data_IF_130702503266
#
_entry.id   IF_130702503266
#
_cell.length_a   1.000
_cell.length_b   1.000
_cell.length_c   1.000
_cell.angle_alpha   90.00
_cell.angle_beta   90.00
_cell.angle_gamma   90.00
#
_symmetry.space_group_name_H-M   'P 1'
#
loop_
_entity.id
_entity.type
_entity.pdbx_description
1 polymer ?
#
# COMPACT_ATOMS: atom_id res chain seq x y z
N UNK A 1 13.26 -14.20 13.34
CA UNK A 1 13.83 -13.54 12.29
C UNK A 1 13.15 -12.80 11.37
N UNK A 2 13.17 -11.90 10.98
CA UNK A 2 12.63 -10.77 10.01
C UNK A 2 13.04 -11.53 8.61
N UNK A 3 12.14 -11.51 7.80
CA UNK A 3 12.48 -11.99 6.36
C UNK A 3 12.18 -10.88 5.36
N UNK A 4 13.12 -10.39 4.28
CA UNK A 4 12.88 -9.65 3.48
C UNK A 4 13.25 -10.21 1.91
N UNK A 5 12.42 -10.07 1.11
CA UNK A 5 12.51 -10.52 -0.31
C UNK A 5 12.77 -9.63 -1.01
N UNK A 6 13.77 -9.37 -1.92
CA UNK A 6 14.23 -8.67 -3.01
C UNK A 6 13.89 -9.24 -4.53
N UNK A 7 13.37 -8.71 -5.74
CA UNK A 7 12.99 -8.97 -6.84
C UNK A 7 13.65 -7.76 -7.68
N UNK A 8 14.77 -8.06 -8.22
CA UNK A 8 15.46 -7.38 -9.64
C UNK A 8 15.29 -7.20 -10.99
N UNK A 9 15.00 -5.98 -11.82
CA UNK A 9 15.01 -5.84 -13.37
C UNK A 9 15.75 -4.68 -13.19
N UNK A 10 16.69 -4.73 -14.59
CA UNK A 10 17.38 -3.87 -15.05
C UNK A 10 17.33 -3.02 -15.81
N UNK A 11 15.65 -3.03 -16.35
CA UNK A 11 15.15 -2.44 -17.29
C UNK A 11 13.63 -1.43 -16.56
N UNK A 12 13.60 -0.67 -16.61
CA UNK A 12 12.25 0.13 -16.22
C UNK A 12 11.30 -0.78 -16.56
N UNK A 13 9.60 -1.50 -15.43
CA UNK A 13 9.29 -2.45 -15.79
C UNK A 13 7.94 -1.57 -16.34
N UNK A 14 7.43 -2.26 -16.93
CA UNK A 14 5.87 -1.92 -17.73
C UNK A 14 5.12 -2.40 -16.61
N UNK A 15 3.43 -1.63 -16.72
CA UNK A 15 2.59 -1.82 -15.23
C UNK A 15 2.21 -3.72 -15.22
N UNK A 16 2.12 -4.17 -15.98
CA UNK A 16 2.44 -5.46 -16.01
C UNK A 16 3.43 -6.43 -15.39
N UNK A 17 4.24 -5.88 -16.19
CA UNK A 17 5.53 -6.13 -15.06
C UNK A 17 6.13 -5.58 -14.09
N UNK A 18 4.88 -4.84 -13.52
CA UNK A 18 5.06 -4.90 -12.02
C UNK A 18 4.43 -5.51 -11.02
N UNK A 19 3.24 -5.81 -11.80
CA UNK A 19 2.32 -6.69 -10.62
C UNK A 19 3.31 -8.14 -10.60
N UNK A 20 3.78 -8.79 -11.56
CA UNK A 20 4.42 -10.00 -11.52
C UNK A 20 5.70 -9.74 -10.42
N UNK A 21 6.58 -8.94 -10.77
CA UNK A 21 7.58 -8.70 -9.33
C UNK A 21 7.26 -8.45 -8.19
N UNK A 22 5.93 -7.66 -8.00
CA UNK A 22 5.28 -7.72 -6.49
C UNK A 22 4.81 -8.94 -5.97
N UNK A 23 4.21 -9.85 -6.92
CA UNK A 23 3.63 -10.91 -6.71
C UNK A 23 5.00 -12.02 -6.20
N UNK A 24 5.75 -12.19 -7.24
CA UNK A 24 7.29 -12.86 -7.07
C UNK A 24 7.53 -12.54 -6.02
N UNK A 25 7.83 -11.24 -5.04
CA UNK A 25 8.75 -10.70 -4.04
C UNK A 25 7.74 -11.18 -2.84
N UNK A 26 6.57 -11.67 -2.41
CA UNK A 26 5.60 -11.95 -2.01
C UNK A 26 5.32 -13.52 -1.44
N UNK A 27 6.08 -13.83 -3.14
CA UNK A 27 5.95 -15.84 -3.62
C UNK A 27 7.09 -15.73 -2.32
N UNK A 28 7.95 -15.41 -2.81
CA UNK A 28 9.55 -15.77 -1.89
C UNK A 28 9.20 -15.68 -0.47
N UNK A 29 8.11 -14.46 0.11
CA UNK A 29 8.00 -14.80 1.68
C UNK A 29 7.01 -15.79 2.06
N UNK A 30 6.54 -16.63 1.04
CA UNK A 30 5.58 -17.74 1.61
C UNK A 30 4.04 -17.23 0.38
N UNK A 31 3.77 -16.42 -0.15
CA UNK A 31 3.13 -16.11 -0.36
C UNK A 31 1.90 -15.32 -0.18
N UNK A 32 0.98 -14.75 -0.69
CA UNK A 32 -0.17 -13.38 -0.59
C UNK A 32 -0.94 -14.23 0.88
N UNK A 33 -1.00 -15.78 0.57
CA UNK A 33 -2.15 -16.20 1.40
C UNK A 33 -1.74 -16.89 2.90
N UNK A 34 -0.04 -15.83 2.88
CA UNK A 34 0.40 -16.47 4.15
C UNK A 34 -0.03 -15.19 5.57
N UNK A 35 -0.41 -14.00 4.51
CA UNK A 35 -0.69 -12.61 5.04
C UNK A 35 -2.03 -12.38 5.45
N UNK A 36 -2.94 -12.34 4.30
CA UNK A 36 -4.11 -12.33 4.29
C UNK A 36 -5.18 -13.75 3.79
N UNK A 37 -6.36 -13.36 4.54
CA UNK A 37 -7.09 -15.06 5.04
C UNK A 37 -8.43 -14.21 4.44
N UNK A 38 -9.15 -15.46 4.18
CA UNK A 38 -10.68 -15.31 3.36
C UNK A 38 -11.48 -14.48 4.15
N UNK A 39 -11.95 -13.28 3.70
CA UNK A 39 -12.50 -12.75 5.05
C UNK A 39 -12.21 -11.26 5.63
N UNK A 40 -10.85 -11.61 5.37
CA UNK A 40 -10.15 -10.56 5.91
C UNK A 40 -10.30 -9.14 5.91
N UNK A 41 -10.24 -8.25 6.84
CA UNK A 41 -10.17 -6.12 6.17
C UNK A 41 -8.98 -6.23 6.27
N UNK A 42 -8.50 -5.93 4.81
CA UNK A 42 -7.18 -5.53 4.89
C UNK A 42 -6.58 -3.94 4.89
N UNK A 43 -5.95 -3.21 6.01
CA UNK A 43 -5.42 -1.57 5.81
C UNK A 43 -4.23 -1.74 5.29
N UNK A 44 -4.15 -1.34 4.14
CA UNK A 44 -2.57 -1.15 3.37
C UNK A 44 -2.27 -0.09 3.23
N UNK A 45 -1.23 0.45 4.06
CA UNK A 45 -0.86 1.75 4.04
C UNK A 45 0.90 2.61 3.46
N UNK A 46 0.29 2.47 2.32
CA UNK A 46 1.13 2.96 1.27
C UNK A 46 2.14 4.47 1.78
N UNK A 47 3.26 5.08 1.04
CA UNK A 47 3.63 5.81 1.52
C UNK A 47 3.71 7.17 0.62
N UNK A 48 2.77 7.77 0.82
CA UNK A 48 2.27 8.97 0.16
C UNK A 48 2.42 10.30 0.77
N UNK A 49 3.70 11.08 0.74
CA UNK A 49 4.13 12.11 1.37
C UNK A 49 3.62 13.67 0.88
N UNK A 50 4.18 14.28 -0.54
CA UNK A 50 3.26 14.95 -0.70
C UNK A 50 3.04 14.69 -2.20
N UNK A 51 2.48 13.65 -2.76
CA UNK A 51 1.69 13.08 -3.92
C UNK A 51 2.64 13.30 -4.92
N UNK A 52 3.48 14.08 -5.11
CA UNK A 52 4.88 13.54 -5.86
C UNK A 52 4.97 12.29 -6.96
N UNK A 53 4.84 12.34 -8.00
CA UNK A 53 5.18 11.36 -8.55
C UNK A 53 6.54 10.64 -8.26
N UNK A 54 6.53 9.19 -8.27
CA UNK A 54 7.79 8.20 -7.61
C UNK A 54 8.80 8.35 -7.65
N UNK A 55 8.92 9.38 -8.83
CA UNK A 55 10.71 9.30 -9.72
C UNK A 55 11.40 9.58 -8.39
N UNK A 56 11.68 10.34 -7.39
CA UNK A 56 12.63 9.78 -6.88
C UNK A 56 12.71 9.00 -5.09
N UNK A 57 11.83 8.29 -5.50
CA UNK A 57 11.10 7.17 -4.10
C UNK A 57 10.25 8.04 -3.42
N UNK A 58 10.22 9.05 -2.90
CA UNK A 58 9.59 9.76 -1.84
C UNK A 58 8.05 9.43 -1.86
N UNK A 59 7.51 8.90 -2.97
CA UNK A 59 5.99 8.63 -2.88
C UNK A 59 5.83 6.92 -3.96
N UNK A 60 5.16 6.35 -2.75
CA UNK A 60 5.20 4.72 -3.96
C UNK A 60 4.70 4.51 -5.02
N UNK A 61 5.04 3.77 -5.41
CA UNK A 61 4.61 3.73 -6.93
C UNK A 61 3.08 3.22 -6.68
N UNK A 62 1.97 4.17 -7.55
CA UNK A 62 0.61 3.24 -7.38
C UNK A 62 0.41 2.04 -8.05
N UNK A 63 1.37 1.35 -9.04
CA UNK A 63 1.38 0.26 -9.94
C UNK A 63 1.91 -0.90 -8.72
N UNK A 64 2.47 -0.43 -8.22
CA UNK A 64 2.82 -1.19 -6.63
C UNK A 64 1.94 -1.16 -5.87
N UNK A 65 1.15 -0.41 -5.36
CA UNK A 65 -0.35 -0.27 -4.53
C UNK A 65 -1.44 -0.86 -5.18
N UNK A 66 -1.29 -0.94 -6.50
CA UNK A 66 -2.69 -1.80 -7.16
C UNK A 66 -2.32 -3.25 -7.46
N UNK A 67 -1.05 -3.65 -7.49
CA UNK A 67 -0.74 -4.77 -7.53
C UNK A 67 -0.65 -5.94 -5.84
N UNK A 68 -0.28 -5.02 -4.82
CA UNK A 68 -0.66 -5.65 -3.71
C UNK A 68 -2.43 -5.34 -3.53
N UNK A 69 -3.18 -4.77 -3.76
CA UNK A 69 -4.76 -5.02 -3.46
C UNK A 69 -4.94 -5.79 -4.04
N UNK A 70 -4.90 -6.16 -5.82
CA UNK A 70 -5.27 -7.12 -6.97
C UNK A 70 -4.66 -8.27 -5.96
N UNK A 71 -3.78 -8.79 -5.50
CA UNK A 71 -3.27 -9.69 -4.82
C UNK A 71 -4.46 -10.26 -3.43
N UNK A 72 -4.55 -9.15 -2.30
CA UNK A 72 -5.29 -9.25 -1.06
C UNK A 72 -6.36 -9.70 -1.78
N UNK A 73 -7.47 -8.88 -2.82
CA UNK A 73 -8.25 -9.37 -3.42
C UNK A 73 -8.24 -11.24 -3.69
N UNK A 74 -7.64 -11.08 -5.11
CA UNK A 74 -7.46 -13.08 -4.90
C UNK A 74 -7.09 -13.48 -3.94
N UNK A 75 -6.74 -13.35 -2.38
CA UNK A 75 -6.73 -13.88 -1.45
C UNK A 75 -7.76 -14.03 -1.03
N UNK A 76 -8.82 -13.48 -1.09
CA UNK A 76 -10.22 -13.43 -0.81
C UNK A 76 -10.29 -12.40 0.24
N UNK A 77 -9.44 -11.71 0.47
CA UNK A 77 -9.75 -10.60 1.36
C UNK A 77 -11.21 -9.57 1.18
N UNK A 78 -12.16 -9.05 2.21
CA UNK A 78 -13.55 -8.81 1.93
C UNK A 78 -13.55 -7.65 1.71
N UNK A 79 -12.57 -7.13 2.13
CA UNK A 79 -12.15 -5.31 1.92
C UNK A 79 -10.61 -4.72 1.87
N UNK A 80 -10.44 -3.99 0.82
CA UNK A 80 -9.01 -3.30 1.05
C UNK A 80 -9.19 -2.17 1.37
N UNK A 81 -8.31 -1.47 2.36
CA UNK A 81 -8.91 -0.22 2.79
C UNK A 81 -7.37 -0.06 2.47
N UNK A 82 -6.94 1.18 1.30
CA UNK A 82 -5.90 2.23 1.48
C UNK A 82 -5.79 3.47 2.09
N UNK A 83 -5.10 2.84 3.44
CA UNK A 83 -5.01 4.00 4.88
C UNK A 83 -3.90 4.51 4.83
N UNK A 84 -3.74 6.22 4.67
CA UNK A 84 -2.75 7.14 4.70
C UNK A 84 -3.25 8.61 5.57
N UNK A 85 -1.53 9.25 6.02
CA UNK A 85 -2.13 10.48 6.13
C UNK A 85 -1.26 11.18 5.70
N UNK A 86 -0.83 12.00 4.66
CA UNK A 86 0.16 12.93 4.32
C UNK A 86 0.84 13.80 5.47
N UNK A 87 2.07 13.97 4.91
CA UNK A 87 2.79 15.16 5.38
C UNK A 87 1.75 16.04 5.94
N UNK A 88 2.55 17.01 6.90
CA UNK A 88 1.73 18.29 7.85
C UNK A 88 1.38 19.33 6.60
N UNK A 89 2.57 19.61 5.26
CA UNK A 89 2.30 20.57 4.32
C UNK A 89 1.33 20.00 2.97
N UNK A 90 0.62 19.00 3.26
CA UNK A 90 -0.11 18.36 2.27
C UNK A 90 -1.42 17.64 2.90
N UNK A 91 -2.64 17.94 1.81
CA UNK A 91 -3.82 17.46 2.15
C UNK A 91 -4.15 16.05 1.67
N UNK A 92 -4.08 15.19 2.49
CA UNK A 92 -4.32 13.61 2.28
C UNK A 92 -4.65 13.04 0.94
N UNK A 93 -6.32 13.68 0.81
CA UNK A 93 -7.11 13.85 -0.09
C UNK A 93 -6.15 14.58 -1.34
N UNK A 94 -5.45 15.34 -1.37
CA UNK A 94 -4.97 16.07 -2.75
C UNK A 94 -3.57 14.92 -2.97
N UNK A 95 -2.96 14.69 -1.90
CA UNK A 95 -2.02 13.77 -1.91
C UNK A 95 -1.91 11.92 -2.75
N UNK A 96 -3.32 11.47 -2.26
CA UNK A 96 -3.74 10.61 -3.11
C UNK A 96 -4.14 10.43 -4.55
N UNK A 97 -4.83 11.83 -4.87
CA UNK A 97 -5.03 12.64 -6.38
C UNK A 97 -3.83 12.60 -7.07
N UNK A 98 -2.78 13.12 -6.71
CA UNK A 98 -1.54 13.44 -7.54
C UNK A 98 -0.47 12.19 -7.21
N UNK A 99 -0.36 11.11 -6.42
CA UNK A 99 -0.08 10.24 -6.82
C UNK A 99 -0.46 9.33 -7.75
N UNK A 100 -1.76 9.55 -8.27
CA UNK A 100 -2.92 8.50 -8.74
C UNK A 100 -2.87 7.32 -8.20
N UNK A 101 -2.41 7.22 -6.62
CA UNK A 101 -3.05 5.61 -5.98
C UNK A 101 -4.64 5.61 -5.95
N UNK A 102 -5.39 7.26 -5.82
CA UNK A 102 -7.13 7.67 -6.33
C UNK A 102 -7.42 7.01 -7.25
N UNK A 103 -6.93 7.09 -8.46
CA UNK A 103 -7.47 6.32 -9.63
C UNK A 103 -7.64 4.30 -9.42
N UNK A 104 -6.29 4.10 -9.08
CA UNK A 104 -6.09 3.06 -8.83
C UNK A 104 -6.90 2.11 -7.79
N UNK A 105 -6.70 2.60 -6.95
CA UNK A 105 -7.95 2.18 -6.02
C UNK A 105 -9.29 2.15 -6.31
N UNK A 106 -9.54 3.11 -6.94
CA UNK A 106 -11.65 3.40 -7.46
C UNK A 106 -11.30 2.16 -8.59
N UNK A 107 -10.48 1.91 -9.27
CA UNK A 107 -10.26 0.92 -10.83
C UNK A 107 -10.45 -0.36 -9.96
N UNK A 108 -10.28 -0.43 -9.23
CA UNK A 108 -10.01 -1.93 -8.28
C UNK A 108 -11.17 -2.25 -7.23
N UNK A 109 -11.59 -0.76 -6.76
CA UNK A 109 -12.74 -1.07 -5.97
C UNK A 109 -12.18 -1.36 -4.46
N UNK A 110 -11.38 -0.90 -4.38
CA UNK A 110 -10.37 -0.19 -2.67
C UNK A 110 -10.74 0.79 -2.39
N UNK A 111 -11.26 0.85 -0.98
CA UNK A 111 -11.72 2.42 -0.44
C UNK A 111 -10.80 3.04 -0.10
N UNK A 112 -10.43 4.16 -0.01
CA UNK A 112 -9.59 5.17 0.40
C UNK A 112 -9.91 5.48 2.00
N UNK A 113 -9.03 5.72 3.10
CA UNK A 113 -9.26 6.44 4.42
C UNK A 113 -8.16 6.88 4.27
N UNK A 114 -8.43 8.54 4.59
CA UNK A 114 -7.80 9.79 5.20
C UNK A 114 -7.71 9.63 6.40
N UNK A 115 -6.54 9.52 7.14
CA UNK A 115 -6.55 9.65 8.25
C UNK A 115 -6.44 10.78 9.52
N UNK A 116 -5.75 11.73 8.53
CA UNK A 116 -5.93 13.23 9.46
C UNK A 116 -7.40 13.98 9.40
N UNK A 117 -8.41 12.81 8.61
CA UNK A 117 -9.92 13.24 8.75
C UNK A 117 -10.78 12.33 9.82
N UNK A 118 -9.95 11.11 10.39
CA UNK A 118 -10.69 10.36 11.32
C UNK A 118 -10.69 10.77 12.42
N UNK A 119 -11.56 10.57 13.51
CA UNK A 119 -11.50 10.13 15.24
C UNK A 119 -10.16 9.42 15.67
N UNK A 120 -9.39 10.36 16.32
CA UNK A 120 -8.52 9.51 17.07
C UNK A 120 -8.79 8.79 18.25
N UNK A 121 -8.17 7.64 18.44
CA UNK A 121 -8.67 6.64 19.58
C UNK A 121 -7.22 6.66 20.33
N UNK A 122 -7.30 7.20 21.64
CA UNK A 122 -6.17 6.76 22.73
C UNK A 122 -6.34 5.08 22.82
N UNK A 123 -5.11 4.78 22.34
CA UNK A 123 -4.70 3.47 22.96
C UNK A 123 -3.38 3.06 24.19
N UNK A 124 -3.59 1.90 24.64
CA UNK A 124 -2.14 1.78 25.44
C UNK A 124 -1.12 0.99 24.48
N UNK A 125 0.00 1.80 23.89
CA UNK A 125 0.97 0.54 23.40
C UNK A 125 2.11 0.32 24.54
N UNK A 126 1.69 -1.11 24.44
CA UNK A 126 3.02 -1.93 25.26
C UNK A 126 4.05 -1.78 24.56
N UNK A 127 5.16 -1.92 25.78
CA UNK A 127 6.28 -1.34 25.52
C UNK A 127 7.14 -0.14 25.03
N UNK A 128 6.42 1.11 24.27
CA UNK A 128 6.59 1.59 23.40
C UNK A 128 8.30 1.76 23.61
N UNK A 129 8.83 1.83 22.70
CA UNK A 129 10.43 2.78 21.84
C UNK A 129 10.16 3.88 21.41
N UNK A 130 10.66 4.87 22.87
CA UNK A 130 10.94 6.26 22.37
C UNK A 130 12.24 6.36 22.46
N UNK A 131 12.98 6.79 21.20
CA UNK A 131 14.34 7.00 20.74
C UNK A 131 14.36 8.32 20.45
#
# INVERSE_FOLDING_TARGET
MSKVSVVRRKRKPSDIEVFDLVKESIDLLGGIKTFVKKGDIVALKPNIVTGKLSGPGVTTDKRVVGAVIKLCQEAGASRVLVVEGADYASKTSEAFELSGVKAVAEELGAEMVDVDTTPLTKVKVPDPLLI
#
